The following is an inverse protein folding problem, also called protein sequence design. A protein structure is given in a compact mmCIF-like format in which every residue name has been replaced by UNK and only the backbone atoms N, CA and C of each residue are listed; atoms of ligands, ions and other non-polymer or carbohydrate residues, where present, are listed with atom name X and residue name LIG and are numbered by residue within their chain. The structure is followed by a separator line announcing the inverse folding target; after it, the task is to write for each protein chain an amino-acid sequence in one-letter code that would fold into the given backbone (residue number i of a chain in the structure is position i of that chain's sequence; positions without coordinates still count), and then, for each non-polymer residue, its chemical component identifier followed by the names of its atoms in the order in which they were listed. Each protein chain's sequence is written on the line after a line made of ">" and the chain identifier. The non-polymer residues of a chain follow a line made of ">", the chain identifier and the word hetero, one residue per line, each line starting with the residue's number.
data_IF_681353661783
#
_entry.id   IF_681353661783
#
_cell.length_a   1.000
_cell.length_b   1.000
_cell.length_c   1.000
_cell.angle_alpha   90.00
_cell.angle_beta   90.00
_cell.angle_gamma   90.00
#
_symmetry.space_group_name_H-M   'P 1'
#
loop_
_entity.id
_entity.type
_entity.pdbx_description
1 polymer ?
#
# COMPACT_ATOMS: atom_id res chain seq x y z
N UNK A 1 10.90 11.65 -8.97
CA UNK A 1 10.35 10.43 -8.88
C UNK A 1 9.73 9.40 -10.10
N UNK A 2 9.56 8.34 -10.43
CA UNK A 2 8.48 8.06 -11.16
C UNK A 2 8.11 6.64 -10.55
N UNK A 3 7.05 6.16 -11.09
CA UNK A 3 6.74 4.61 -10.62
C UNK A 3 7.18 3.77 -11.96
N UNK A 4 7.74 2.53 -11.36
CA UNK A 4 8.65 1.74 -12.68
C UNK A 4 7.64 0.65 -12.04
N UNK A 5 8.07 -0.35 -13.20
CA UNK A 5 7.02 -1.98 -12.72
C UNK A 5 8.57 -2.78 -12.62
N UNK A 6 7.80 -3.64 -11.96
CA UNK A 6 8.39 -4.77 -11.29
C UNK A 6 8.34 -5.89 -11.03
N UNK A 7 8.87 -6.81 -11.19
CA UNK A 7 8.73 -8.34 -11.05
C UNK A 7 8.50 -8.77 -9.43
N UNK A 8 7.82 -9.73 -9.19
CA UNK A 8 7.26 -9.94 -8.12
C UNK A 8 8.66 -10.57 -7.35
N UNK A 9 9.64 -11.29 -7.64
CA UNK A 9 10.53 -12.00 -6.92
C UNK A 9 11.22 -10.63 -6.51
N UNK A 10 11.50 -9.87 -7.42
CA UNK A 10 12.54 -8.43 -6.97
C UNK A 10 11.61 -7.70 -5.93
N UNK A 11 10.25 -7.13 -6.32
CA UNK A 11 9.87 -6.86 -4.65
C UNK A 11 9.64 -7.33 -3.60
N UNK A 12 9.62 -8.66 -3.79
CA UNK A 12 9.88 -9.59 -2.85
C UNK A 12 11.26 -9.73 -2.04
N UNK A 13 12.50 -9.69 -2.80
CA UNK A 13 13.39 -9.44 -2.22
C UNK A 13 13.79 -8.26 -1.81
N UNK A 14 13.53 -7.30 -2.08
CA UNK A 14 13.43 -5.82 -1.53
C UNK A 14 12.82 -5.39 -0.46
N UNK A 15 11.14 -5.94 -0.57
CA UNK A 15 10.57 -5.81 0.69
C UNK A 15 11.14 -6.72 1.96
N UNK A 16 11.56 -8.22 1.67
CA UNK A 16 12.46 -8.80 2.51
C UNK A 16 13.58 -8.29 3.18
N UNK A 17 14.45 -7.46 2.66
CA UNK A 17 15.97 -6.94 2.56
C UNK A 17 15.69 -6.00 3.90
N UNK A 18 14.79 -4.66 3.12
CA UNK A 18 14.10 -3.78 4.03
C UNK A 18 13.41 -3.55 5.12
N UNK A 19 12.49 -4.21 5.16
CA UNK A 19 10.94 -4.31 5.80
C UNK A 19 11.67 -4.69 7.33
N UNK A 20 11.36 -3.94 8.59
CA UNK A 20 11.68 -4.48 9.99
C UNK A 20 10.43 -5.28 10.08
N UNK A 21 9.54 -5.15 10.12
CA UNK A 21 8.46 -5.77 10.70
C UNK A 21 7.40 -6.66 9.88
N UNK A 22 7.59 -6.57 8.63
CA UNK A 22 6.47 -7.94 7.87
C UNK A 22 7.53 -8.27 6.69
N UNK A 23 7.05 -9.57 6.18
CA UNK A 23 7.69 -10.10 5.00
C UNK A 23 6.89 -9.26 4.00
N UNK A 24 7.69 -10.02 2.59
CA UNK A 24 6.98 -9.48 1.57
C UNK A 24 5.65 -10.50 1.48
N UNK A 25 4.54 -10.11 0.67
CA UNK A 25 3.40 -10.23 0.52
C UNK A 25 4.13 -12.00 -0.67
N UNK A 26 3.32 -13.29 -0.60
CA UNK A 26 3.67 -14.09 -1.27
C UNK A 26 2.75 -14.09 -2.53
N UNK A 27 1.84 -13.31 -2.85
CA UNK A 27 0.49 -12.95 -3.97
C UNK A 27 0.30 -11.78 -3.57
N UNK A 28 0.24 -10.92 -4.92
CA UNK A 28 -0.36 -9.66 -5.14
C UNK A 28 -1.20 -9.81 -6.72
N UNK A 29 -1.65 -8.57 -6.14
CA UNK A 29 -2.34 -8.36 -8.28
C UNK A 29 -1.68 -7.21 -8.51
N UNK A 30 -0.91 -6.51 -8.20
CA UNK A 30 0.32 -5.64 -8.88
C UNK A 30 1.35 -5.27 -8.00
N UNK A 31 2.38 -4.71 -8.34
CA UNK A 31 3.21 -4.27 -7.59
C UNK A 31 3.81 -3.06 -8.54
N UNK A 32 4.69 -2.33 -7.76
CA UNK A 32 5.69 -0.94 -8.51
C UNK A 32 6.21 -0.53 -7.82
N UNK A 33 7.46 0.22 -8.39
CA UNK A 33 8.56 0.43 -7.56
C UNK A 33 8.45 2.67 -7.11
N UNK A 34 8.95 2.88 -6.81
CA UNK A 34 9.38 4.01 -6.75
C UNK A 34 11.01 4.64 -7.44
N UNK A 35 11.24 4.96 -8.17
CA UNK A 35 12.53 5.51 -8.74
C UNK A 35 12.96 6.95 -8.48
N UNK A 36 14.34 7.13 -8.27
CA UNK A 36 14.63 8.24 -8.15
C UNK A 36 16.14 8.52 -8.31
N UNK A 37 16.95 9.20 -9.61
CA UNK A 37 18.02 9.23 -9.93
C UNK A 37 18.29 7.86 -9.94
N UNK A 38 17.71 7.25 -10.70
CA UNK A 38 18.12 5.78 -11.32
C UNK A 38 18.57 4.33 -10.36
N UNK A 39 17.48 5.11 -9.00
CA UNK A 39 17.76 4.32 -8.02
C UNK A 39 16.41 3.27 -7.10
N UNK A 40 15.99 2.33 -7.01
CA UNK A 40 14.70 1.97 -6.32
C UNK A 40 14.88 2.75 -4.90
N UNK A 41 14.05 3.28 -4.54
CA UNK A 41 12.91 4.10 -3.42
C UNK A 41 13.02 3.18 -2.42
N UNK A 42 11.46 2.87 -3.07
CA UNK A 42 10.52 2.13 -1.96
C UNK A 42 9.54 1.31 -3.10
N UNK A 43 8.71 0.09 -2.83
CA UNK A 43 7.76 -0.72 -3.25
C UNK A 43 6.99 -0.61 -2.22
N UNK A 44 5.52 -1.06 -3.30
CA UNK A 44 3.95 -1.08 -2.68
C UNK A 44 3.88 -2.66 -3.67
N UNK A 45 3.43 -3.18 -2.60
CA UNK A 45 2.12 -4.59 -3.37
C UNK A 45 0.99 -4.44 -2.69
N UNK A 46 0.22 -4.73 -4.07
CA UNK A 46 -0.93 -4.25 -3.60
C UNK A 46 -2.08 -5.59 -4.32
N UNK A 47 -2.95 -5.92 -3.54
CA UNK A 47 -4.02 -7.16 -3.58
C UNK A 47 -5.20 -7.31 -3.33
N UNK A 48 -5.64 -8.86 -2.83
CA UNK A 48 -7.05 -8.73 -2.73
C UNK A 48 -7.25 -8.22 -0.93
N UNK A 49 -7.34 -7.90 -0.09
CA UNK A 49 -8.20 -7.86 1.47
C UNK A 49 -7.96 -9.00 2.26
N UNK A 50 -6.91 -9.32 3.53
CA UNK A 50 -6.69 -10.25 3.68
C UNK A 50 -7.90 -10.53 4.33
N UNK A 51 -8.90 -9.15 4.95
CA UNK A 51 -10.39 -10.08 5.69
C UNK A 51 -11.10 -10.53 4.86
N UNK A 52 -11.58 -11.44 4.92
CA UNK A 52 -12.54 -12.00 4.05
C UNK A 52 -13.96 -11.00 4.11
N UNK A 53 -13.99 -10.11 4.95
CA UNK A 53 -15.09 -9.07 5.33
C UNK A 53 -15.16 -8.36 4.78
N UNK A 54 -13.96 -7.67 4.08
CA UNK A 54 -13.56 -6.75 3.46
C UNK A 54 -13.24 -7.02 1.94
N UNK A 55 -12.99 -8.36 1.28
CA UNK A 55 -12.54 -8.70 -0.20
C UNK A 55 -14.50 -8.78 -0.54
N UNK A 56 -14.50 -7.85 -1.25
CA UNK A 56 -16.14 -7.97 -2.11
C UNK A 56 -15.85 -7.81 -3.00
N UNK A 57 -14.76 -8.04 -3.94
CA UNK A 57 -14.37 -8.24 -5.15
C UNK A 57 -14.30 -7.08 -5.60
N UNK A 58 -14.60 -5.73 -5.61
CA UNK A 58 -14.15 -4.37 -5.61
C UNK A 58 -13.28 -3.34 -5.08
N UNK A 59 -12.61 -4.26 -3.98
CA UNK A 59 -11.42 -3.40 -2.93
C UNK A 59 -10.31 -4.21 -3.08
N UNK A 60 -9.16 -3.53 -3.19
CA UNK A 60 -7.81 -3.96 -3.16
C UNK A 60 -7.35 -2.94 -2.21
N UNK A 61 -6.34 -4.15 -1.45
CA UNK A 61 -5.59 -3.61 -0.65
C UNK A 61 -4.14 -3.51 -0.42
N UNK A 62 -3.34 -2.61 0.04
CA UNK A 62 -2.26 -2.30 0.33
C UNK A 62 -1.41 -2.97 0.66
N UNK A 63 -0.80 -4.37 0.74
CA UNK A 63 -0.46 -5.26 1.66
C UNK A 63 0.95 -4.97 2.07
N UNK A 64 1.87 -4.59 1.16
CA UNK A 64 3.02 -4.16 2.18
C UNK A 64 3.16 -3.00 1.15
N UNK A 65 4.29 -1.78 2.09
CA UNK A 65 4.83 -0.65 1.46
C UNK A 65 6.11 -0.52 2.46
N UNK A 66 7.34 -0.62 1.57
CA UNK A 66 8.72 -0.48 2.05
C UNK A 66 9.31 0.55 1.20
N UNK A 67 9.90 1.81 2.34
CA UNK A 67 10.52 2.74 1.86
C UNK A 67 11.88 3.32 1.99
N UNK A 68 12.55 3.69 1.82
CA UNK A 68 13.97 4.07 2.26
C UNK A 68 13.81 5.37 3.14
N UNK A 69 12.78 5.63 3.90
CA UNK A 69 12.82 6.27 5.30
C UNK A 69 11.93 7.50 4.64
N UNK A 70 11.83 8.46 3.67
CA UNK A 70 11.24 9.52 3.20
C UNK A 70 9.48 9.22 2.92
N UNK A 71 8.86 10.46 3.52
CA UNK A 71 7.49 10.79 3.69
C UNK A 71 6.94 10.74 2.27
N UNK A 72 7.96 11.62 1.41
CA UNK A 72 7.38 11.85 0.08
C UNK A 72 7.35 10.66 -0.73
N UNK A 73 8.37 9.24 -0.50
CA UNK A 73 7.81 8.44 -1.16
C UNK A 73 6.97 7.58 -0.74
N UNK A 74 5.92 7.72 0.24
CA UNK A 74 5.16 6.83 0.81
C UNK A 74 4.09 7.62 0.33
N UNK A 75 3.91 8.80 0.38
CA UNK A 75 2.40 9.62 -0.51
C UNK A 75 2.85 9.25 -2.21
N UNK A 76 3.82 8.97 -2.74
CA UNK A 76 3.82 8.97 -4.36
C UNK A 76 2.92 7.44 -4.42
N UNK A 77 3.67 6.44 -3.76
CA UNK A 77 3.65 5.27 -3.78
C UNK A 77 2.09 5.15 -3.34
N UNK A 78 1.34 5.40 -2.47
CA UNK A 78 0.23 5.15 -1.68
C UNK A 78 -0.80 6.07 -3.23
N UNK A 79 -0.59 7.31 -4.08
CA UNK A 79 -1.24 7.73 -4.73
C UNK A 79 -1.47 6.91 -6.36
N UNK A 80 -0.16 6.58 -5.98
CA UNK A 80 -0.01 5.96 -7.74
C UNK A 80 -0.83 4.32 -7.21
N UNK A 81 -0.90 3.69 -6.13
CA UNK A 81 -1.23 2.45 -6.46
C UNK A 81 -3.00 3.07 -6.38
N UNK A 82 -3.73 3.76 -5.54
CA UNK A 82 -4.94 4.44 -5.82
C UNK A 82 -5.28 4.90 -7.11
N UNK A 83 -4.54 5.34 -8.08
CA UNK A 83 -4.33 5.32 -9.26
C UNK A 83 -4.85 4.25 -10.28
N UNK A 84 -3.64 3.15 -10.31
CA UNK A 84 -3.64 1.86 -11.08
C UNK A 84 -5.01 1.25 -10.04
N UNK A 85 -5.42 0.77 -8.96
CA UNK A 85 -6.91 0.50 -8.54
C UNK A 85 -7.59 1.18 -9.35
N UNK A 86 -7.90 2.26 -9.53
CA UNK A 86 -8.82 2.59 -10.53
C UNK A 86 -8.87 2.46 -11.70
N UNK A 87 -7.78 2.47 -12.14
CA UNK A 87 -7.88 2.16 -13.46
C UNK A 87 -8.11 0.75 -13.83
N UNK A 88 -8.25 -0.46 -12.86
CA UNK A 88 -8.44 -1.64 -12.98
C UNK A 88 -10.03 -1.80 -12.84
N UNK A 89 -10.64 -1.01 -12.49
CA UNK A 89 -12.01 -1.18 -12.08
C UNK A 89 -12.29 -1.25 -10.63
N UNK A 90 -11.50 -1.26 -9.68
CA UNK A 90 -11.99 -1.21 -8.49
C UNK A 90 -12.83 0.34 -7.56
N UNK A 91 -13.21 -0.12 -6.98
CA UNK A 91 -14.00 0.82 -6.31
C UNK A 91 -13.48 1.81 -4.86
N UNK A 92 -12.70 0.71 -4.03
CA UNK A 92 -12.28 1.35 -3.19
C UNK A 92 -10.42 0.76 -2.38
N UNK A 93 -9.84 0.90 -2.11
CA UNK A 93 -8.38 0.98 -1.49
C UNK A 93 -8.47 0.65 -0.14
N UNK A 94 -8.18 0.23 0.82
CA UNK A 94 -7.47 0.09 1.79
C UNK A 94 -6.30 -0.32 2.39
N UNK A 95 -5.58 0.24 3.67
CA UNK A 95 -4.59 -0.71 3.94
C UNK A 95 -4.35 -0.50 5.91
N UNK A 96 -3.72 -0.96 6.54
CA UNK A 96 -3.94 -1.16 7.86
C UNK A 96 -2.24 -0.71 7.91
N UNK A 97 -2.14 0.31 8.88
CA UNK A 97 -1.17 1.04 9.97
C UNK A 97 -1.25 0.86 11.21
N UNK A 98 -0.08 1.07 11.74
CA UNK A 98 0.51 0.75 13.10
C UNK A 98 -0.78 2.06 14.50
N UNK A 99 -1.44 1.88 15.32
CA UNK A 99 -2.15 3.37 15.70
C UNK A 99 -0.96 3.74 16.45
N UNK A 100 0.26 3.33 16.42
CA UNK A 100 1.46 4.79 16.41
C UNK A 100 2.11 5.45 15.64
N UNK A 101 1.55 5.18 14.63
CA UNK A 101 2.05 5.87 13.65
C UNK A 101 0.72 7.19 13.27
N UNK A 102 1.15 8.11 12.54
CA UNK A 102 0.67 9.64 12.18
C UNK A 102 -0.81 9.55 11.21
N UNK A 103 -0.23 8.06 10.30
CA UNK A 103 -1.04 8.25 9.11
C UNK A 103 -1.07 9.73 8.15
N UNK A 104 -0.26 10.37 8.56
CA UNK A 104 0.07 11.85 7.83
C UNK A 104 -0.06 11.36 5.94
N UNK A 105 0.61 10.38 5.66
CA UNK A 105 1.16 10.51 4.06
C UNK A 105 -0.41 9.96 3.63
N UNK A 106 -1.55 9.34 5.05
CA UNK A 106 -2.53 8.83 3.88
C UNK A 106 -3.27 10.19 3.81
N UNK A 107 -3.52 10.76 5.06
CA UNK A 107 -4.79 11.34 5.49
C UNK A 107 -4.36 12.51 4.40
N UNK A 108 -2.93 12.83 4.03
CA UNK A 108 -2.53 14.29 3.11
C UNK A 108 -2.99 13.69 1.76
N UNK A 109 -2.88 12.45 1.29
CA UNK A 109 -3.77 11.80 -0.37
C UNK A 109 -5.05 11.20 0.17
N UNK A 110 -6.30 11.94 0.68
CA UNK A 110 -7.69 11.85 0.68
C UNK A 110 -8.25 10.48 1.43
N UNK A 111 -7.08 9.60 1.90
CA UNK A 111 -7.44 8.54 3.10
C UNK A 111 -8.17 8.88 4.43
N UNK A 112 -9.29 8.24 4.47
CA UNK A 112 -10.09 8.29 5.73
C UNK A 112 -9.43 7.17 7.32
N UNK A 113 -9.52 7.42 7.87
CA UNK A 113 -8.59 6.47 9.28
C UNK A 113 -9.79 6.43 10.42
N UNK A 114 -9.42 5.02 10.68
CA UNK A 114 -10.09 4.61 11.84
C UNK A 114 -9.54 3.63 12.81
N UNK A 115 -9.52 3.83 13.98
CA UNK A 115 -9.04 2.47 15.04
C UNK A 115 -9.94 1.23 14.89
N UNK A 116 -9.10 0.56 14.81
CA UNK A 116 -9.63 -1.04 15.04
C UNK A 116 -8.66 -1.87 16.13
N UNK A 117 -9.46 -3.08 15.91
CA UNK A 117 -8.41 -4.45 16.41
C UNK A 117 -8.83 -5.33 15.74
N UNK A 118 -7.77 -5.68 15.14
CA UNK A 118 -7.25 -6.92 14.74
C UNK A 118 -6.74 -8.16 14.89
N UNK A 119 -6.88 -8.95 15.70
CA UNK A 119 -6.43 -10.37 16.44
C UNK A 119 -5.47 -9.86 17.49
N UNK A 120 -6.17 -8.71 18.65
CA UNK A 120 -5.49 -8.46 19.75
C UNK A 120 -4.55 -6.82 19.35
N UNK A 121 -4.40 -6.57 17.82
CA UNK A 121 -3.07 -5.32 17.99
C UNK A 121 -4.30 -4.22 17.42
N UNK A 122 -3.46 -3.07 18.19
CA UNK A 122 -4.90 -1.88 17.77
C UNK A 122 -3.81 -1.73 16.40
N UNK A 123 -4.61 -1.38 15.54
CA UNK A 123 -3.89 -0.67 13.92
C UNK A 123 -5.17 0.59 13.80
N UNK A 124 -5.03 0.82 12.45
CA UNK A 124 -5.64 2.01 12.04
C UNK A 124 -6.36 1.48 10.54
N UNK A 125 -7.19 1.22 10.18
CA UNK A 125 -7.62 0.92 8.86
C UNK A 125 -7.99 2.22 8.41
N UNK A 126 -7.42 2.04 7.13
CA UNK A 126 -7.54 3.32 6.25
C UNK A 126 -8.31 3.20 4.68
N UNK A 127 -8.93 3.95 4.61
CA UNK A 127 -9.63 3.60 3.12
C UNK A 127 -9.69 5.02 2.00
N UNK A 128 -9.71 4.57 0.72
CA UNK A 128 -9.96 5.40 0.02
C UNK A 128 -10.69 5.45 -1.20
N UNK A 129 -11.94 5.86 -1.39
CA UNK A 129 -12.52 6.01 -2.24
C UNK A 129 -11.67 6.20 -3.97
N UNK A 130 -11.79 5.49 -4.64
CA UNK A 130 -11.05 5.31 -6.49
C UNK A 130 -12.24 5.33 -7.21
N UNK A 131 -13.25 5.22 -7.11
CA UNK A 131 -13.54 5.22 -8.03
C UNK A 131 -14.43 6.53 -8.52
N UNK A 132 -14.75 6.74 -9.91
CA UNK A 132 -15.71 8.02 -10.50
C UNK A 132 -16.98 7.95 -10.27
N UNK A 133 -16.74 9.49 -9.54
CA UNK A 133 -18.65 9.68 -8.84
C UNK A 133 -19.39 9.95 -10.34
#
# INVERSE_FOLDING_TARGET
>A
MIAVPMELKDAQNYINTYHRHHQAAHRDKFRIAAMEDGKIVGVVQVGRPVSRVLDDGRTLEVLRLCTEGEKDICSFLYSRAARIAKEMGYTKIITYILESETGTSLKASGWQCEAVNVGGSALELCRRRVEDR
#
